data_IF_948910543510
#
_entry.id   IF_948910543510
#
_cell.length_a   1.000
_cell.length_b   1.000
_cell.length_c   1.000
_cell.angle_alpha   90.00
_cell.angle_beta   90.00
_cell.angle_gamma   90.00
#
_symmetry.space_group_name_H-M   'P 1'
#
loop_
_entity.id
_entity.type
_entity.pdbx_description
1 polymer ?
#
# COMPACT_ATOMS: atom_id res chain seq x y z
N UNK A 1 14.15 -3.94 -4.07
CA UNK A 1 13.31 -4.72 -3.71
C UNK A 1 11.78 -3.96 -2.72
N UNK A 2 11.10 -5.14 -2.29
CA UNK A 2 9.79 -4.87 -1.77
C UNK A 2 9.03 -5.72 -0.94
N UNK A 3 8.26 -5.67 0.45
CA UNK A 3 7.56 -6.99 0.74
C UNK A 3 6.19 -6.58 0.52
N UNK A 4 5.66 -7.50 0.05
CA UNK A 4 3.92 -7.59 -0.54
C UNK A 4 3.39 -8.67 0.80
N UNK A 5 2.38 -8.50 0.97
CA UNK A 5 1.96 -9.84 1.93
C UNK A 5 0.53 -10.39 1.84
N UNK A 6 -0.21 -11.08 0.97
CA UNK A 6 -1.98 -11.39 0.64
C UNK A 6 -2.22 -12.27 1.71
N UNK A 7 -3.36 -12.11 2.20
CA UNK A 7 -3.89 -12.84 3.66
C UNK A 7 -5.55 -12.71 2.98
N UNK A 8 -6.30 -14.04 3.17
CA UNK A 8 -7.42 -13.83 3.66
C UNK A 8 -7.75 -14.31 5.17
N UNK A 9 -8.53 -13.18 5.86
CA UNK A 9 -9.12 -13.09 6.99
C UNK A 9 -10.43 -13.02 7.24
N UNK A 10 -11.06 -14.10 8.02
CA UNK A 10 -12.32 -14.05 7.84
C UNK A 10 -13.21 -14.35 6.22
N UNK A 11 -13.88 -12.81 6.37
CA UNK A 11 -14.21 -13.03 4.79
C UNK A 11 -13.61 -11.93 4.17
N UNK A 12 -12.59 -11.31 4.38
CA UNK A 12 -12.03 -10.19 3.84
C UNK A 12 -10.66 -10.89 3.17
N UNK A 13 -9.99 -9.76 2.07
CA UNK A 13 -9.01 -10.09 1.56
C UNK A 13 -8.13 -8.95 1.96
N UNK A 14 -6.78 -9.21 2.76
CA UNK A 14 -6.25 -8.08 3.14
C UNK A 14 -4.55 -7.90 2.46
N UNK A 15 -4.57 -6.88 1.64
CA UNK A 15 -3.03 -6.71 1.26
C UNK A 15 -2.33 -5.73 2.10
N UNK A 16 -0.94 -6.17 2.06
CA UNK A 16 -0.21 -5.28 2.69
C UNK A 16 0.95 -4.99 1.94
N UNK A 17 1.31 -3.40 2.06
CA UNK A 17 2.82 -3.62 1.14
C UNK A 17 3.52 -2.25 2.02
N UNK A 18 4.68 -2.37 1.30
CA UNK A 18 5.81 -0.87 1.97
C UNK A 18 5.60 0.47 0.82
N UNK A 19 6.07 1.69 0.84
CA UNK A 19 6.27 2.40 0.05
C UNK A 19 7.50 2.73 -0.14
N UNK A 20 8.67 2.03 0.43
CA UNK A 20 9.93 2.42 -0.09
C UNK A 20 10.49 1.93 -1.46
N UNK A 21 10.95 2.89 -2.01
CA UNK A 21 12.05 2.55 -3.57
C UNK A 21 13.05 2.52 -2.98
N UNK A 22 13.44 0.69 -3.40
CA UNK A 22 15.13 1.02 -2.95
C UNK A 22 15.66 0.42 -4.26
N UNK A 23 16.95 0.84 -4.31
CA UNK A 23 18.13 0.68 -5.78
C UNK A 23 18.65 2.05 -5.85
N UNK A 24 20.01 2.22 -6.89
CA UNK A 24 20.83 2.92 -7.35
C UNK A 24 20.57 3.46 -8.42
N UNK A 25 19.62 3.35 -9.02
CA UNK A 25 18.59 4.38 -10.03
C UNK A 25 18.09 5.18 -9.26
N UNK A 26 18.87 6.56 -9.45
CA UNK A 26 18.70 8.07 -9.79
C UNK A 26 17.38 8.32 -10.27
N UNK A 27 16.13 8.25 -10.11
CA UNK A 27 14.88 8.74 -10.57
C UNK A 27 15.24 9.83 -10.78
N UNK A 28 15.62 9.79 -12.64
CA UNK A 28 15.85 11.32 -13.02
C UNK A 28 14.60 12.00 -12.98
N UNK A 29 14.32 12.93 -12.60
CA UNK A 29 13.18 14.16 -12.13
C UNK A 29 12.53 14.30 -13.20
N UNK A 30 12.64 13.99 -14.18
CA UNK A 30 11.70 14.10 -15.79
C UNK A 30 11.12 12.40 -15.96
N UNK A 31 10.91 11.94 -15.28
CA UNK A 31 10.41 10.56 -14.94
C UNK A 31 9.35 11.31 -14.47
N UNK A 32 7.96 10.94 -14.95
CA UNK A 32 6.45 10.87 -14.31
C UNK A 32 6.34 9.22 -13.63
N UNK A 33 7.59 8.79 -13.33
CA UNK A 33 7.57 7.29 -12.75
C UNK A 33 7.03 7.04 -11.32
N UNK A 34 6.13 6.87 -11.22
CA UNK A 34 5.03 6.27 -9.85
C UNK A 34 5.68 6.30 -8.58
N UNK A 35 5.31 6.33 -7.73
CA UNK A 35 6.23 6.99 -6.39
C UNK A 35 5.92 5.81 -5.14
N UNK A 36 6.31 4.47 -5.69
CA UNK A 36 6.30 3.88 -4.50
C UNK A 36 5.27 3.07 -4.11
N UNK A 37 4.19 3.39 -4.74
CA UNK A 37 3.05 2.46 -4.58
C UNK A 37 2.91 1.27 -5.41
N UNK A 38 2.35 0.18 -4.58
CA UNK A 38 2.93 -1.22 -5.44
C UNK A 38 1.31 -1.90 -5.94
N UNK A 39 0.19 -0.85 -5.20
CA UNK A 39 -0.75 -2.43 -5.49
C UNK A 39 -1.77 -1.29 -6.05
N UNK A 40 -2.75 -2.04 -6.98
CA UNK A 40 -3.54 -1.45 -8.14
C UNK A 40 -4.79 -1.79 -8.08
N UNK A 41 -5.42 -1.09 -8.26
CA UNK A 41 -6.69 -1.79 -8.51
C UNK A 41 -7.08 -1.16 -10.10
N UNK A 42 -7.64 -2.88 -10.82
CA UNK A 42 -7.91 -2.86 -11.83
C UNK A 42 -9.15 -2.74 -12.32
N UNK A 43 -9.46 -2.19 -12.84
CA UNK A 43 -11.39 -1.63 -12.74
C UNK A 43 -12.13 -2.21 -11.35
N UNK A 44 -12.87 -2.59 -11.34
CA UNK A 44 -14.07 -2.92 -9.71
C UNK A 44 -13.60 -4.00 -9.43
N UNK A 45 -13.26 -5.02 -10.43
CA UNK A 45 -13.03 -6.86 -9.87
C UNK A 45 -11.67 -7.70 -9.37
N UNK A 46 -10.48 -6.94 -10.05
CA UNK A 46 -9.42 -7.05 -9.76
C UNK A 46 -8.40 -6.01 -8.74
N UNK A 47 -7.38 -6.86 -8.03
CA UNK A 47 -6.41 -6.29 -7.36
C UNK A 47 -5.41 -6.24 -7.73
N UNK A 48 -3.90 -6.00 -8.32
CA UNK A 48 -2.83 -6.60 -8.73
C UNK A 48 -1.99 -5.81 -7.85
N UNK A 49 -1.12 -6.54 -7.49
CA UNK A 49 0.20 -6.00 -6.33
C UNK A 49 1.61 -6.71 -7.23
N UNK A 50 2.60 -5.91 -7.00
CA UNK A 50 3.86 -6.27 -7.97
C UNK A 50 5.19 -6.51 -7.20
N UNK A 51 6.32 -6.92 -7.56
CA UNK A 51 7.77 -6.86 -6.71
C UNK A 51 8.64 -6.61 -8.11
N UNK A 52 9.39 -6.06 -7.92
CA UNK A 52 10.13 -6.27 -8.73
C UNK A 52 10.59 -4.29 -9.74
N UNK A 53 10.91 -4.53 -11.39
CA UNK A 53 11.30 -3.05 -11.42
C UNK A 53 10.20 -2.25 -12.10
N UNK A 54 9.67 -1.16 -11.60
CA UNK A 54 8.35 -0.58 -11.22
C UNK A 54 8.29 -0.45 -13.19
N UNK A 55 9.00 0.56 -13.44
CA UNK A 55 8.92 0.94 -14.93
C UNK A 55 8.26 -0.03 -15.73
N UNK A 56 8.54 -1.51 -15.60
CA UNK A 56 7.90 -3.26 -16.55
C UNK A 56 6.75 -3.36 -15.67
N UNK A 57 6.85 -3.54 -14.54
CA UNK A 57 5.50 -3.81 -13.74
C UNK A 57 4.06 -2.37 -14.21
N UNK A 58 4.27 -1.52 -14.32
CA UNK A 58 3.55 -0.40 -14.84
C UNK A 58 3.30 -0.91 -16.47
N UNK A 59 4.21 -1.41 -17.11
CA UNK A 59 4.02 -1.55 -18.30
C UNK A 59 2.41 -2.33 -18.53
N UNK A 60 3.00 -3.57 -17.62
CA UNK A 60 1.84 -4.53 -17.68
C UNK A 60 0.88 -4.22 -17.35
N UNK A 61 0.67 -3.52 -15.61
CA UNK A 61 -0.16 -2.95 -15.48
C UNK A 61 -0.86 -2.28 -15.69
N UNK A 62 -0.79 -1.21 -16.78
CA UNK A 62 -1.53 -0.53 -18.34
C UNK A 62 -2.15 -1.75 -19.45
N UNK A 63 -1.08 -2.23 -19.65
CA UNK A 63 -1.98 -3.64 -20.76
C UNK A 63 -2.99 -4.00 -20.13
N UNK A 64 -2.87 -4.44 -19.49
CA UNK A 64 -4.10 -5.26 -18.24
C UNK A 64 -5.36 -4.22 -17.66
N UNK A 65 -4.99 -3.13 -17.78
CA UNK A 65 -5.83 -2.41 -17.17
C UNK A 65 -6.70 -2.03 -18.48
N UNK A 66 -6.29 -1.88 -20.20
CA UNK A 66 -6.85 -1.81 -21.05
C UNK A 66 -7.75 -2.90 -21.24
N UNK A 67 -7.61 -4.15 -21.00
CA UNK A 67 -8.22 -5.50 -21.21
C UNK A 67 -9.05 -5.96 -20.31
N UNK A 68 -9.08 -4.96 -19.15
CA UNK A 68 -9.94 -5.81 -17.56
C UNK A 68 -10.63 -6.16 -17.70
N UNK A 69 -11.33 -6.01 -18.87
CA UNK A 69 -13.66 -6.22 -19.04
C UNK A 69 -13.41 -7.59 -19.55
N UNK A 70 -12.28 -8.00 -20.22
CA UNK A 70 -11.95 -9.42 -20.73
C UNK A 70 -11.96 -10.39 -20.33
N UNK A 71 -11.41 -10.32 -19.19
CA UNK A 71 -11.01 -11.21 -17.71
C UNK A 71 -11.72 -11.65 -17.67
N UNK A 72 -12.67 -12.94 -17.04
CA UNK A 72 -13.92 -13.28 -16.40
C UNK A 72 -12.94 -13.82 -14.47
N UNK A 73 -12.11 -14.13 -14.29
CA UNK A 73 -11.40 -14.67 -13.00
C UNK A 73 -10.04 -14.09 -12.79
N UNK A 74 -9.16 -14.07 -11.95
CA UNK A 74 -7.48 -13.75 -11.73
C UNK A 74 -6.97 -14.64 -12.46
N UNK A 75 -7.62 -15.99 -12.72
CA UNK A 75 -6.28 -17.13 -13.26
C UNK A 75 -6.03 -16.54 -15.06
N UNK A 76 -6.89 -16.46 -15.32
CA UNK A 76 -7.35 -15.88 -17.01
C UNK A 76 -6.26 -14.13 -16.81
N UNK A 77 -6.63 -13.49 -16.28
CA UNK A 77 -5.72 -12.18 -16.16
C UNK A 77 -4.08 -12.60 -15.65
N UNK A 78 -3.97 -13.37 -15.13
CA UNK A 78 -2.13 -14.08 -14.64
C UNK A 78 -1.70 -14.44 -15.53
N UNK A 79 -2.29 -15.60 -16.39
CA UNK A 79 -1.96 -16.28 -17.58
C UNK A 79 -1.41 -15.53 -18.68
N UNK A 80 -2.59 -14.49 -18.89
CA UNK A 80 -2.18 -13.23 -19.63
C UNK A 80 -0.86 -12.38 -19.61
N UNK A 81 -0.60 -12.14 -18.19
CA UNK A 81 0.23 -11.13 -17.68
C UNK A 81 1.75 -12.39 -18.19
N UNK A 82 1.47 -13.61 -17.97
CA UNK A 82 2.58 -14.47 -18.56
C UNK A 82 3.13 -14.23 -19.52
N UNK A 83 1.77 -14.40 -20.74
CA UNK A 83 1.90 -14.44 -21.99
C UNK A 83 2.52 -13.03 -22.44
N UNK A 84 2.94 -12.16 -21.91
CA UNK A 84 3.86 -10.99 -22.20
C UNK A 84 4.75 -11.02 -21.98
N UNK A 85 5.69 -12.12 -21.18
CA UNK A 85 6.73 -12.20 -21.19
C UNK A 85 8.18 -12.49 -22.10
N UNK A 86 7.60 -12.98 -23.40
CA UNK A 86 7.98 -13.46 -24.70
C UNK A 86 8.41 -12.16 -25.13
N UNK A 87 7.31 -11.26 -24.87
CA UNK A 87 7.57 -10.15 -26.00
C UNK A 87 8.40 -8.86 -25.09
N UNK A 88 8.98 -9.62 -23.73
CA UNK A 88 10.30 -8.62 -23.38
C UNK A 88 11.84 -9.20 -23.46
N UNK A 89 11.90 -10.81 -23.79
CA UNK A 89 13.37 -10.95 -23.97
C UNK A 89 13.61 -11.03 -24.96
N UNK A 90 13.07 -9.87 -26.36
CA UNK A 90 13.33 -9.61 -27.76
C UNK A 90 13.55 -8.26 -27.81
N UNK A 91 14.65 -7.95 -28.25
CA UNK A 91 15.70 -6.94 -28.75
C UNK A 91 16.35 -5.60 -27.91
N UNK A 92 17.23 -5.81 -28.34
CA UNK A 92 18.76 -4.69 -28.06
C UNK A 92 18.84 -4.48 -26.32
N UNK A 93 18.39 -5.34 -25.35
CA UNK A 93 19.03 -4.67 -23.57
C UNK A 93 20.03 -5.91 -23.62
N UNK A 94 21.14 -5.34 -23.35
CA UNK A 94 22.34 -6.42 -22.79
C UNK A 94 22.13 -6.47 -21.25
N UNK A 95 20.85 -5.47 -20.62
CA UNK A 95 20.55 -6.15 -19.13
C UNK A 95 19.65 -7.49 -19.07
N UNK A 96 19.66 -7.95 -18.76
CA UNK A 96 18.58 -9.48 -18.72
C UNK A 96 18.05 -8.45 -17.04
N UNK A 97 16.77 -7.59 -17.65
CA UNK A 97 15.52 -7.40 -16.59
C UNK A 97 14.99 -8.85 -15.79
N UNK A 98 14.78 -8.44 -14.45
CA UNK A 98 13.69 -9.87 -14.17
C UNK A 98 12.43 -9.61 -14.23
N UNK A 99 11.95 -10.35 -14.85
CA UNK A 99 9.80 -10.31 -14.71
C UNK A 99 9.43 -9.90 -13.26
N UNK A 100 8.79 -9.22 -13.46
CA UNK A 100 8.43 -8.95 -11.39
C UNK A 100 7.49 -9.76 -11.24
N UNK A 101 7.55 -10.27 -10.16
CA UNK A 101 6.60 -11.00 -9.11
C UNK A 101 5.08 -10.52 -9.39
N UNK A 102 4.44 -10.72 -9.21
CA UNK A 102 2.79 -10.57 -8.91
C UNK A 102 1.59 -11.11 -7.91
N UNK A 103 0.67 -10.51 -7.52
CA UNK A 103 -0.27 -11.33 -6.40
C UNK A 103 -1.47 -10.30 -7.62
N UNK A 104 -2.15 -11.11 -7.79
CA UNK A 104 -3.73 -11.03 -8.33
C UNK A 104 -4.77 -11.37 -7.02
N UNK A 105 -5.85 -10.88 -7.25
CA UNK A 105 -7.00 -11.19 -6.30
C UNK A 105 -8.20 -10.63 -7.21
N UNK A 106 -9.27 -11.27 -6.23
CA UNK A 106 -10.66 -10.88 -7.24
C UNK A 106 -11.28 -10.26 -6.15
N UNK A 107 -12.04 -9.70 -6.03
CA UNK A 107 -13.54 -9.22 -5.33
C UNK A 107 -14.71 -9.77 -5.50
N UNK A 108 -14.56 -10.91 -6.05
CA UNK A 108 -15.31 -12.19 -6.25
C UNK A 108 -15.37 -13.05 -5.07
N UNK A 109 -16.63 -13.75 -4.14
CA UNK A 109 -16.29 -14.27 -3.12
C UNK A 109 -15.42 -15.65 -3.33
N UNK A 110 -15.09 -16.08 -2.89
CA UNK A 110 -14.19 -17.38 -2.88
C UNK A 110 -13.03 -17.71 -3.95
N UNK A 111 -12.87 -16.59 -4.65
CA UNK A 111 -12.22 -16.73 -5.67
C UNK A 111 -10.24 -16.97 -5.06
N UNK A 112 -9.68 -16.67 -5.53
CA UNK A 112 -8.16 -18.28 -5.03
C UNK A 112 -7.36 -16.66 -4.90
N UNK A 113 -6.07 -16.52 -4.58
CA UNK A 113 -5.07 -15.56 -4.46
C UNK A 113 -4.33 -16.21 -5.70
N UNK A 114 -4.31 -15.83 -6.76
CA UNK A 114 -2.88 -15.88 -7.59
C UNK A 114 -1.83 -15.21 -7.58
N UNK A 115 -0.99 -16.20 -7.86
CA UNK A 115 0.79 -16.05 -7.12
C UNK A 115 1.25 -16.10 -8.76
N UNK A 116 2.04 -15.17 -9.00
CA UNK A 116 3.18 -15.09 -10.18
C UNK A 116 4.76 -14.94 -9.40
N UNK A 117 5.70 -15.49 -9.24
CA UNK A 117 6.76 -15.46 -9.37
C UNK A 117 7.63 -15.48 -10.84
N UNK A 118 8.38 -14.62 -10.66
CA UNK A 118 9.27 -14.02 -12.36
C UNK A 118 8.64 -14.87 -12.87
N UNK A 119 9.45 -15.99 -13.65
CA UNK A 119 9.39 -16.37 -15.22
C UNK A 119 8.50 -18.05 -14.74
N UNK A 120 7.69 -17.95 -13.53
CA UNK A 120 6.73 -19.05 -13.55
C UNK A 120 5.59 -19.22 -14.07
N UNK A 121 4.92 -20.30 -13.93
CA UNK A 121 3.13 -20.56 -13.76
C UNK A 121 2.69 -19.62 -12.89
N UNK A 122 1.67 -19.09 -13.24
CA UNK A 122 0.78 -18.56 -12.16
C UNK A 122 0.54 -19.75 -11.06
N UNK A 123 0.17 -19.55 -9.69
CA UNK A 123 -0.08 -20.25 -9.19
C UNK A 123 -1.57 -20.22 -8.17
N UNK A 124 -2.25 -20.80 -7.80
CA UNK A 124 -3.54 -20.70 -6.82
C UNK A 124 -3.32 -20.79 -5.82
N UNK A 125 -3.27 -19.73 -4.44
CA UNK A 125 -3.22 -20.22 -3.11
C UNK A 125 -4.55 -19.69 -2.39
N UNK A 126 -4.93 -20.92 -1.70
CA UNK A 126 -6.14 -20.75 -0.77
C UNK A 126 -6.22 -19.41 0.38
N UNK A 127 -5.27 -19.71 1.01
CA UNK A 127 -5.58 -18.33 2.21
C UNK A 127 -4.06 -17.49 2.04
N UNK A 128 -3.41 -17.38 2.27
CA UNK A 128 -2.11 -16.36 1.65
C UNK A 128 -1.25 -16.75 0.78
N UNK A 129 -0.73 -15.72 0.25
CA UNK A 129 0.73 -15.23 -0.73
C UNK A 129 1.42 -14.30 -0.16
N UNK A 130 2.60 -14.19 -0.44
CA UNK A 130 3.48 -13.44 -0.58
C UNK A 130 5.46 -12.99 -1.94
N UNK A 131 5.20 -11.29 -1.82
CA UNK A 131 6.31 -11.53 -2.61
C UNK A 131 7.09 -10.59 -2.52
N UNK A 132 8.15 -10.39 -3.04
CA UNK A 132 9.83 -9.54 -2.41
C UNK A 132 10.33 -10.03 -1.58
N UNK A 133 10.71 -9.13 -0.76
CA UNK A 133 12.14 -9.32 0.10
C UNK A 133 11.36 -10.59 1.28
N UNK A 134 12.73 -11.81 1.12
CA UNK A 134 12.26 -12.94 1.32
C UNK A 134 13.20 -12.61 3.07
N UNK A 135 13.98 -11.38 3.27
CA UNK A 135 14.24 -11.17 4.88
C UNK A 135 13.14 -10.85 5.64
N UNK A 136 12.79 -9.79 4.29
CA UNK A 136 11.03 -8.93 5.04
C UNK A 136 10.07 -10.18 5.66
N UNK A 137 9.75 -10.99 4.56
CA UNK A 137 8.92 -11.78 4.80
C UNK A 137 9.41 -13.16 6.34
N UNK A 138 10.58 -13.50 6.44
CA UNK A 138 11.28 -14.13 7.36
C UNK A 138 10.78 -13.73 8.52
N UNK A 139 11.35 -12.32 9.32
CA UNK A 139 11.20 -10.94 9.86
C UNK A 139 9.70 -11.27 10.53
N UNK A 140 8.64 -10.84 9.28
CA UNK A 140 7.13 -10.91 9.73
C UNK A 140 6.73 -12.44 10.26
N UNK A 141 7.17 -13.28 9.56
CA UNK A 141 6.46 -14.67 10.29
C UNK A 141 7.42 -14.88 11.95
N UNK A 142 8.39 -14.39 11.65
CA UNK A 142 8.77 -14.32 13.44
C UNK A 142 8.17 -13.50 14.61
N UNK A 143 7.65 -12.42 13.75
CA UNK A 143 6.52 -11.52 14.58
C UNK A 143 5.02 -11.98 14.71
N UNK A 144 5.03 -12.52 13.45
CA UNK A 144 3.43 -13.02 13.53
C UNK A 144 3.12 -14.28 14.06
N UNK A 145 3.55 -14.88 14.12
CA UNK A 145 3.90 -15.82 15.13
C UNK A 145 4.06 -16.63 16.10
N UNK A 146 4.52 -15.27 16.82
CA UNK A 146 4.92 -14.68 18.32
C UNK A 146 4.04 -15.29 19.07
N UNK A 147 3.48 -16.30 19.71
CA UNK A 147 2.25 -16.30 20.79
C UNK A 147 2.35 -15.72 21.94
N UNK A 148 3.00 -14.99 22.53
CA UNK A 148 2.97 -14.04 23.50
C UNK A 148 2.42 -12.99 23.21
N UNK A 149 2.02 -12.70 21.67
CA UNK A 149 1.56 -11.67 21.21
C UNK A 149 -0.07 -11.73 21.70
N UNK A 150 -1.36 -10.99 22.31
CA UNK A 150 -2.30 -11.50 22.68
C UNK A 150 -3.01 -10.25 21.63
N UNK A 151 -3.07 -10.22 20.26
CA UNK A 151 -3.95 -9.32 19.65
C UNK A 151 -4.76 -10.44 18.84
N UNK A 152 -5.82 -10.09 18.28
CA UNK A 152 -6.63 -10.00 16.85
C UNK A 152 -5.81 -10.68 15.71
N UNK A 153 -6.09 -11.41 15.04
CA UNK A 153 -5.43 -11.93 13.95
C UNK A 153 -5.12 -10.41 12.67
N UNK A 154 -6.43 -9.62 12.85
CA UNK A 154 -6.04 -8.49 12.24
C UNK A 154 -4.66 -7.64 12.70
N UNK A 155 -4.88 -7.07 14.09
CA UNK A 155 -4.28 -6.53 14.59
C UNK A 155 -2.74 -7.06 14.44
N UNK A 156 -2.77 -8.24 14.63
CA UNK A 156 -1.07 -9.50 14.53
C UNK A 156 -0.64 -8.95 13.20
N UNK A 157 -1.77 -8.97 12.20
CA UNK A 157 -0.86 -8.71 10.87
C UNK A 157 -0.58 -7.17 10.39
N UNK A 158 -1.18 -6.71 11.06
CA UNK A 158 -0.76 -4.87 11.03
C UNK A 158 0.70 -5.03 11.78
N UNK A 159 0.52 -5.05 12.91
CA UNK A 159 1.74 -5.37 13.93
C UNK A 159 2.92 -5.97 13.36
N UNK A 160 2.77 -7.30 12.47
CA UNK A 160 4.13 -7.93 12.55
C UNK A 160 4.44 -7.39 10.83
N UNK A 161 3.99 -6.58 10.50
CA UNK A 161 4.39 -5.68 9.09
C UNK A 161 5.06 -5.00 9.41
N UNK A 162 4.57 -3.54 10.48
CA UNK A 162 5.33 -3.11 10.98
C UNK A 162 6.29 -2.94 11.56
N UNK A 163 6.91 -4.17 12.08
CA UNK A 163 7.93 -5.33 12.96
C UNK A 163 8.56 -4.44 11.27
N UNK A 164 8.73 -4.77 10.45
CA UNK A 164 9.34 -5.29 9.18
C UNK A 164 9.84 -4.09 9.03
N UNK A 165 8.52 -3.40 8.56
CA UNK A 165 9.59 -1.50 8.21
C UNK A 165 9.98 -0.75 9.10
N UNK A 166 10.06 -0.98 10.84
CA UNK A 166 10.85 -0.45 11.74
C UNK A 166 12.16 -1.18 11.65
N UNK A 167 12.38 -2.59 11.32
CA UNK A 167 13.68 -2.70 11.03
C UNK A 167 14.44 -2.24 10.15
N UNK A 168 15.82 -1.64 10.53
CA UNK A 168 17.19 -1.34 9.70
C UNK A 168 17.64 -2.24 9.43
N UNK A 169 17.51 -3.40 10.14
CA UNK A 169 18.19 -4.64 9.34
C UNK A 169 17.73 -5.01 7.84
N UNK A 170 16.71 -4.52 7.57
CA UNK A 170 15.57 -4.81 6.26
C UNK A 170 15.79 -3.78 5.32
N UNK A 171 17.21 -3.48 4.53
CA UNK A 171 17.10 -2.19 3.66
C UNK A 171 16.03 -2.27 2.62
N UNK A 172 15.48 -3.21 2.09
CA UNK A 172 14.47 -3.17 1.15
C UNK A 172 13.47 -3.41 1.28
N UNK A 173 12.89 -3.10 2.67
CA UNK A 173 11.50 -2.34 2.92
C UNK A 173 10.94 -1.09 4.07
N UNK A 174 10.37 -0.64 3.36
CA UNK A 174 10.56 0.66 4.64
C UNK A 174 9.09 1.73 4.16
N UNK A 175 9.86 3.13 4.58
CA UNK A 175 8.56 3.98 4.48
C UNK A 175 7.23 3.83 5.35
N UNK A 176 6.16 3.61 4.51
CA UNK A 176 4.97 3.64 5.22
C UNK A 176 4.26 2.26 4.44
N UNK A 177 3.62 1.77 5.61
CA UNK A 177 2.17 0.67 5.12
C UNK A 177 0.99 1.25 4.66
N UNK A 178 0.79 0.41 3.22
CA UNK A 178 -0.12 0.86 2.57
C UNK A 178 -0.92 -0.65 2.78
N UNK A 179 -2.04 -0.21 3.34
CA UNK A 179 -3.09 -2.08 3.82
C UNK A 179 -4.24 -1.61 2.51
N UNK A 180 -4.66 -2.10 1.81
CA UNK A 180 -5.62 -2.63 1.52
C UNK A 180 -6.88 -4.05 1.52
N UNK A 181 -7.96 -3.63 1.52
CA UNK A 181 -9.05 -4.66 2.04
C UNK A 181 -10.19 -4.85 1.29
N UNK A 182 -10.31 -5.87 0.63
CA UNK A 182 -11.53 -6.17 -0.02
C UNK A 182 -12.48 -6.87 0.96
N UNK A 183 -13.55 -6.38 0.59
CA UNK A 183 -14.64 -6.85 1.52
C UNK A 183 -15.82 -7.11 0.33
N UNK A 184 -17.24 -7.02 0.99
CA UNK A 184 -18.38 -7.03 -0.38
C UNK A 184 -18.84 -5.89 -1.23
N UNK A 185 -17.74 -4.73 -0.43
CA UNK A 185 -18.04 -3.71 -1.20
C UNK A 185 -17.01 -3.19 -1.88
N UNK A 186 -15.93 -4.09 -2.55
CA UNK A 186 -15.16 -4.01 -3.43
C UNK A 186 -13.61 -4.22 -2.40
N UNK A 187 -12.54 -3.48 -3.26
CA UNK A 187 -10.95 -3.17 -2.66
C UNK A 187 -10.94 -1.58 -2.36
N UNK A 188 -10.66 -1.24 -1.35
CA UNK A 188 -10.13 0.19 -0.87
C UNK A 188 -8.63 0.27 0.14
N UNK A 189 -8.50 0.95 0.05
CA UNK A 189 -7.12 1.62 0.54
C UNK A 189 -8.12 1.55 2.29
N UNK A 190 -6.75 0.86 3.43
CA UNK A 190 -7.91 1.44 4.64
C UNK A 190 -7.00 2.40 5.39
N UNK A 191 -7.83 3.80 5.51
CA UNK A 191 -7.14 4.72 6.50
C UNK A 191 -6.62 4.06 8.06
N UNK A 192 -5.40 4.53 8.17
CA UNK A 192 -5.35 4.82 9.52
C UNK A 192 -4.31 5.99 10.32
N UNK A 193 -4.05 5.80 11.52
CA UNK A 193 -3.41 6.99 12.16
C UNK A 193 -1.61 6.73 12.87
N UNK A 194 -0.83 7.04 12.70
CA UNK A 194 0.15 6.46 13.74
C UNK A 194 0.58 7.79 14.27
N UNK A 195 0.61 7.71 15.70
CA UNK A 195 1.24 8.01 16.38
C UNK A 195 2.68 7.57 16.99
N UNK A 196 3.96 8.03 16.81
CA UNK A 196 5.66 7.24 17.73
C UNK A 196 5.70 9.35 18.43
N UNK A 197 6.01 8.64 19.52
CA UNK A 197 7.19 9.11 20.52
C UNK A 197 7.96 8.12 21.08
N UNK A 198 9.48 8.23 20.67
CA UNK A 198 10.53 7.43 21.08
C UNK A 198 10.28 7.49 22.74
N UNK A 199 10.35 8.65 23.20
CA UNK A 199 10.57 9.10 24.53
C UNK A 199 8.97 9.42 25.06
N UNK A 200 7.92 8.31 24.95
CA UNK A 200 6.95 8.84 25.55
C UNK A 200 6.18 8.41 26.73
N UNK A 201 6.42 9.82 27.24
CA UNK A 201 5.56 9.50 29.15
C UNK A 201 4.13 9.65 28.95
N UNK A 202 3.53 8.73 29.70
CA UNK A 202 2.27 8.56 29.78
C UNK A 202 2.00 9.64 30.74
N UNK A 203 1.87 11.09 30.15
CA UNK A 203 1.06 11.84 30.35
C UNK A 203 -0.98 11.61 30.93
N UNK A 204 -1.11 11.93 32.30
CA UNK A 204 -2.43 11.88 32.69
C UNK A 204 -3.22 12.21 31.57
N UNK A 205 -4.27 12.26 30.95
CA UNK A 205 -5.54 12.70 29.88
C UNK A 205 -5.81 14.10 30.41
N UNK A 206 -6.07 15.24 29.33
CA UNK A 206 -6.36 16.34 29.84
C UNK A 206 -7.82 16.13 29.28
N UNK A 207 -8.66 16.23 30.19
CA UNK A 207 -10.31 16.42 30.43
C UNK A 207 -10.15 17.40 29.20
N UNK A 208 -11.29 17.79 27.98
CA UNK A 208 -10.99 18.93 27.47
C UNK A 208 -12.38 19.94 28.29
N UNK A 209 -12.08 21.24 27.85
CA UNK A 209 -12.76 22.35 29.17
C UNK A 209 -14.44 22.24 28.39
N UNK A 210 -15.05 21.13 27.22
CA UNK A 210 -16.11 21.53 26.34
C UNK A 210 -16.86 20.44 26.84
N UNK A 211 -16.12 18.84 27.16
CA UNK A 211 -16.34 18.00 27.41
C UNK A 211 -15.83 16.95 28.35
N UNK A 212 -16.43 17.12 29.86
CA UNK A 212 -15.10 16.47 30.83
C UNK A 212 -15.26 15.04 30.78
N UNK A 213 -16.07 14.50 29.88
CA UNK A 213 -15.82 12.57 29.14
C UNK A 213 -14.98 12.57 28.01
N UNK A 214 -15.00 14.09 27.61
CA UNK A 214 -13.57 14.12 26.20
C UNK A 214 -12.75 14.07 26.95
N UNK A 215 -11.06 13.11 26.94
CA UNK A 215 -9.51 13.45 27.20
C UNK A 215 -9.10 13.73 26.21
N UNK A 216 -8.22 14.79 26.10
CA UNK A 216 -6.97 14.68 25.24
C UNK A 216 -5.57 14.23 25.90
N UNK A 217 -5.04 12.85 25.12
CA UNK A 217 -3.79 12.75 25.39
C UNK A 217 -2.96 13.28 24.67
N UNK A 218 -1.96 14.04 25.10
CA UNK A 218 -1.42 14.46 24.83
C UNK A 218 -0.03 13.31 24.04
N UNK A 219 -0.21 13.34 23.10
CA UNK A 219 0.87 12.35 22.06
C UNK A 219 2.18 13.05 21.89
N UNK A 220 3.60 13.10 22.95
CA UNK A 220 4.22 13.78 22.76
C UNK A 220 4.73 15.22 22.88
N UNK A 221 6.20 15.53 22.60
CA UNK A 221 6.44 16.67 22.72
C UNK A 221 7.51 16.75 21.80
N UNK A 222 7.90 18.43 21.31
CA UNK A 222 9.38 18.71 20.79
C UNK A 222 10.34 18.12 22.15
N UNK A 223 10.42 17.72 23.16
CA UNK A 223 11.32 17.02 24.02
C UNK A 223 11.56 15.79 23.59
N UNK A 224 10.32 15.19 23.70
CA UNK A 224 10.00 13.56 23.44
C UNK A 224 10.32 13.48 22.07
N UNK A 225 10.47 13.98 21.22
CA UNK A 225 10.26 14.17 19.49
C UNK A 225 9.22 13.25 18.79
N UNK A 226 8.02 13.91 19.58
CA UNK A 226 6.65 12.91 19.05
C UNK A 226 6.79 12.99 17.78
N UNK A 227 6.22 12.31 16.66
CA UNK A 227 5.73 12.87 15.25
C UNK A 227 3.89 11.88 15.17
N UNK A 228 3.48 12.33 14.34
CA UNK A 228 2.31 11.89 14.50
C UNK A 228 1.64 11.94 12.61
N UNK A 229 1.08 11.02 11.90
CA UNK A 229 0.46 11.24 10.66
C UNK A 229 -0.49 10.33 10.59
N UNK A 230 -1.43 11.02 9.22
CA UNK A 230 -2.79 10.18 9.19
C UNK A 230 -2.15 9.71 7.75
N UNK A 231 -2.97 8.52 7.47
CA UNK A 231 -3.51 8.28 5.74
C UNK A 231 -4.54 8.92 5.65
N UNK A 232 -4.25 9.24 3.96
CA UNK A 232 -5.93 10.00 3.31
C UNK A 232 -6.20 9.11 2.12
N UNK A 233 -6.60 8.77 1.93
CA UNK A 233 -7.04 7.76 1.28
C UNK A 233 -8.85 8.19 0.48
N UNK A 234 -9.16 7.59 -0.84
CA UNK A 234 -10.26 7.73 -1.65
C UNK A 234 -11.29 7.23 -1.39
N UNK A 235 -12.50 7.70 -0.79
CA UNK A 235 -13.81 7.67 -0.37
C UNK A 235 -14.51 6.76 -1.34
N UNK A 236 -14.19 6.78 -2.32
CA UNK A 236 -14.91 5.70 -3.89
C UNK A 236 -14.14 4.37 -3.82
N UNK A 237 -14.57 3.06 -3.73
CA UNK A 237 -14.04 1.89 -3.56
C UNK A 237 -13.45 2.11 -5.55
N UNK A 238 -11.75 1.07 -5.48
CA UNK A 238 -11.28 0.67 -6.52
C UNK A 238 -10.95 2.20 -7.42
N UNK A 239 -10.64 2.95 -6.17
CA UNK A 239 -9.84 4.26 -6.65
C UNK A 239 -8.32 4.38 -6.42
N UNK A 240 -7.36 4.29 -7.25
CA UNK A 240 -6.34 4.35 -7.23
C UNK A 240 -5.36 5.41 -6.29
N UNK A 241 -5.45 5.89 -5.26
CA UNK A 241 -4.84 6.90 -4.50
C UNK A 241 -4.49 6.49 -3.01
N UNK A 242 -3.13 6.90 -2.80
CA UNK A 242 -3.13 6.91 -1.24
C UNK A 242 -1.96 8.28 -1.03
N UNK A 243 -2.62 8.41 0.21
CA UNK A 243 -1.59 9.99 0.75
C UNK A 243 -1.68 9.60 1.91
N UNK A 244 -0.82 10.72 2.30
CA UNK A 244 -0.06 11.05 4.06
C UNK A 244 0.23 12.09 4.47
N UNK A 245 -0.24 12.87 5.38
CA UNK A 245 -0.27 13.93 5.83
C UNK A 245 0.50 13.77 7.17
N UNK A 246 1.22 15.10 7.62
CA UNK A 246 2.24 14.82 8.80
C UNK A 246 1.36 16.36 9.73
N UNK A 247 1.41 15.64 10.76
CA UNK A 247 0.50 17.00 11.62
C UNK A 247 1.76 18.12 12.06
N UNK A 248 2.78 17.84 12.60
CA UNK A 248 3.81 18.46 12.89
C UNK A 248 4.61 18.85 11.46
N UNK A 249 4.32 18.30 10.32
CA UNK A 249 4.92 19.19 9.44
C UNK A 249 4.35 20.02 8.88
N UNK A 250 3.20 20.20 8.77
CA UNK A 250 2.13 20.94 7.69
C UNK A 250 2.17 20.48 6.48
N UNK A 251 2.63 19.15 6.27
CA UNK A 251 3.05 18.76 4.94
C UNK A 251 1.93 17.44 4.85
N UNK A 252 1.59 17.05 3.35
CA UNK A 252 1.67 15.63 3.18
C UNK A 252 1.73 15.52 1.50
N UNK A 253 1.42 14.23 1.25
CA UNK A 253 1.52 13.81 -0.19
C UNK A 253 0.58 13.11 -0.51
N UNK A 254 0.62 12.61 -1.62
CA UNK A 254 -0.50 11.86 -1.76
C UNK A 254 -0.16 11.05 -3.34
N UNK A 255 0.48 9.66 -3.62
CA UNK A 255 0.28 9.42 -4.80
C UNK A 255 -1.16 9.49 -5.64
N UNK A 256 -0.87 9.90 -6.04
CA UNK A 256 -1.98 10.13 -7.65
C UNK A 256 -1.87 8.85 -8.81
N UNK A 257 -2.97 8.20 -8.82
CA UNK A 257 -2.40 7.07 -9.86
C UNK A 257 -3.54 7.07 -10.86
N UNK A 258 -3.73 7.32 -12.10
CA UNK A 258 -4.96 7.28 -13.15
C UNK A 258 -4.66 6.54 -14.30
N UNK A 259 -4.95 5.14 -13.89
CA UNK A 259 -4.18 4.27 -14.98
C UNK A 259 -4.85 4.54 -16.59
N UNK A 260 -6.26 5.03 -16.51
CA UNK A 260 -7.00 5.20 -17.60
C UNK A 260 -6.05 6.50 -18.42
N UNK A 261 -5.60 7.28 -17.53
CA UNK A 261 -5.15 8.50 -18.31
C UNK A 261 -3.82 8.27 -18.38
N UNK A 262 -3.10 7.13 -18.08
CA UNK A 262 -1.47 7.19 -18.05
C UNK A 262 -0.93 8.30 -17.02
N UNK A 263 -1.19 8.65 -16.32
CA UNK A 263 -0.83 9.76 -15.75
C UNK A 263 -0.50 8.98 -13.80
N UNK A 264 0.21 9.44 -13.29
CA UNK A 264 0.65 8.47 -11.96
C UNK A 264 1.70 9.55 -11.45
N UNK A 265 1.93 10.35 -10.54
CA UNK A 265 2.67 10.94 -9.81
C UNK A 265 2.38 11.16 -8.34
N UNK A 266 3.29 12.22 -7.72
CA UNK A 266 3.33 12.36 -6.26
C UNK A 266 2.84 13.87 -6.34
N UNK A 267 1.81 14.08 -5.80
CA UNK A 267 0.76 15.53 -5.27
C UNK A 267 1.75 16.03 -4.05
N UNK A 268 1.94 17.12 -3.46
CA UNK A 268 2.65 17.58 -2.29
C UNK A 268 2.37 18.79 -2.52
N UNK A 269 1.84 18.86 -0.89
CA UNK A 269 1.46 20.12 -0.32
C UNK A 269 1.53 20.72 1.06
N UNK A 270 1.99 21.74 1.52
CA UNK A 270 1.85 22.08 2.68
C UNK A 270 0.40 22.69 3.15
N UNK A 271 -0.17 22.12 4.23
CA UNK A 271 -1.55 22.91 4.67
C UNK A 271 -1.81 22.63 6.15
N UNK A 272 -2.48 23.90 6.69
CA UNK A 272 -2.29 24.23 7.90
C UNK A 272 -3.05 22.92 9.08
N UNK A 273 -3.77 22.07 8.56
CA UNK A 273 -4.83 20.93 8.80
C UNK A 273 -5.03 20.07 7.97
N UNK A 274 -5.26 18.28 7.84
CA UNK A 274 -5.51 17.42 7.42
C UNK A 274 -7.08 17.79 6.57
N UNK A 275 -7.60 18.59 6.75
CA UNK A 275 -8.91 19.39 5.68
C UNK A 275 -8.34 20.14 4.74
N UNK A 276 -7.71 21.43 5.00
CA UNK A 276 -7.09 22.41 4.21
C UNK A 276 -6.28 21.14 3.26
N UNK A 277 -5.84 20.13 3.33
CA UNK A 277 -4.63 19.64 2.82
C UNK A 277 -5.60 18.46 1.35
N UNK A 278 -6.51 17.95 1.89
CA UNK A 278 -7.82 17.29 1.39
C UNK A 278 -8.49 18.03 0.64
N UNK A 279 -8.75 19.47 0.52
CA UNK A 279 -9.11 20.26 -0.28
C UNK A 279 -8.51 20.88 -1.68
N UNK A 280 -6.88 20.84 -0.85
CA UNK A 280 -5.86 20.67 -2.18
C UNK A 280 -5.80 19.79 -3.21
N UNK A 281 -6.10 18.25 -2.62
CA UNK A 281 -6.08 17.25 -3.76
C UNK A 281 -6.78 17.21 -3.63
N UNK A 282 -8.47 17.69 -3.39
CA UNK A 282 -9.86 17.69 -4.37
C UNK A 282 -9.63 18.35 -5.70
N UNK A 283 -9.08 19.90 -5.73
CA UNK A 283 -8.62 20.74 -6.40
C UNK A 283 -8.20 20.10 -7.41
N UNK A 284 -6.85 19.51 -7.20
CA UNK A 284 -6.15 19.26 -8.23
C UNK A 284 -6.87 17.87 -8.69
N UNK A 285 -7.65 16.99 -8.59
CA UNK A 285 -7.79 15.51 -8.93
C UNK A 285 -9.25 15.27 -8.91
N UNK A 286 -10.29 16.26 -8.52
CA UNK A 286 -11.56 16.31 -8.63
C UNK A 286 -12.10 14.91 -7.39
N UNK A 287 -11.29 14.01 -6.64
CA UNK A 287 -11.68 12.81 -6.05
C UNK A 287 -11.91 13.45 -4.24
N UNK A 288 -12.59 12.99 -4.13
CA UNK A 288 -13.28 13.07 -2.50
C UNK A 288 -12.17 12.05 -2.02
N UNK A 289 -12.04 12.67 -0.15
CA UNK A 289 -10.77 11.32 0.25
C UNK A 289 -11.36 11.70 1.90
N UNK A 290 -10.82 10.56 2.34
CA UNK A 290 -11.20 10.27 3.86
C UNK A 290 -9.99 10.18 4.78
N UNK A 291 -10.02 10.63 5.95
CA UNK A 291 -8.17 10.56 6.68
C UNK A 291 -9.16 10.04 8.03
N UNK A 292 -8.14 8.86 8.57
CA UNK A 292 -8.16 8.39 10.28
C UNK A 292 -8.23 9.10 11.26
N UNK A 293 -9.07 9.60 11.74
CA UNK A 293 -9.59 10.68 12.92
C UNK A 293 -10.83 11.83 12.73
N UNK A 294 -11.36 11.53 11.22
CA UNK A 294 -12.83 12.04 11.28
C UNK A 294 -13.52 11.27 12.06
N UNK A 295 -14.80 11.61 12.95
CA UNK A 295 -15.52 11.14 13.48
C UNK A 295 -16.95 11.34 12.38
N UNK A 296 -17.12 10.70 11.71
CA UNK A 296 -18.18 10.66 10.93
C UNK A 296 -19.57 10.51 11.62
#
# INVERSE_FOLDING_TARGET
>A
MTLIICKKIDNQIIIKSDTLIAGPDKFTIKDNTYQGLKVFFIGKLFCLAYSGTQEYAHRIIKIVNEKHKTFKNAIEMAEFICSLKDNHFNKDSTVIREFPDFIIVSSEINEKIIEIKGNCKPKEKDNSSWIGSFKGFENFQKNFNNKEIKKSIDENFHYSFNKVIENDEISDVGGNLVTIICDRKGFRYQPYLQLTSPNYIVEPPIPSKDDPNWATIQWGSDVTGGFGFTTVTPVEFSMNSFGIYYFQGKFGFLFYCDIENDRCEKLTACASNVEEFINILFEETKINFEYCGSLS
#
